data_IF_638968192471
#
_entry.id   IF_638968192471
#
_cell.length_a   1.000
_cell.length_b   1.000
_cell.length_c   1.000
_cell.angle_alpha   90.00
_cell.angle_beta   90.00
_cell.angle_gamma   90.00
#
_symmetry.space_group_name_H-M   'P 1'
#
loop_
_entity.id
_entity.type
_entity.pdbx_description
1 polymer ?
#
# COMPACT_ATOMS: atom_id res chain seq x y z
N UNK A 1 -16.43 16.37 -12.38
CA UNK A 1 -17.32 15.90 -11.56
C UNK A 1 -16.68 16.86 -10.39
N UNK A 2 -17.40 17.36 -9.52
CA UNK A 2 -17.84 18.35 -8.93
C UNK A 2 -16.28 18.72 -7.13
N UNK A 3 -16.19 19.20 -6.80
CA UNK A 3 -15.01 19.24 -5.41
C UNK A 3 -14.97 18.67 -4.43
N UNK A 4 -16.39 18.65 -4.44
CA UNK A 4 -17.07 17.51 -3.04
C UNK A 4 -17.34 16.22 -3.26
N UNK A 5 -17.49 15.71 -4.61
CA UNK A 5 -17.46 14.22 -5.23
C UNK A 5 -16.09 13.91 -4.64
N UNK A 6 -15.14 14.81 -5.54
CA UNK A 6 -13.75 14.06 -4.83
C UNK A 6 -13.34 14.50 -3.74
N UNK A 7 -13.62 15.11 -2.78
CA UNK A 7 -13.55 14.92 -1.30
C UNK A 7 -14.45 13.28 -0.60
N UNK A 8 -15.42 13.16 -1.06
CA UNK A 8 -16.14 12.41 -0.49
C UNK A 8 -15.45 11.08 -1.05
N UNK A 9 -14.99 11.06 -2.34
CA UNK A 9 -14.37 9.60 -2.90
C UNK A 9 -12.85 9.51 -2.34
N UNK A 10 -12.07 10.04 -2.16
CA UNK A 10 -11.05 10.08 -1.51
C UNK A 10 -10.96 9.65 0.02
N UNK A 11 -11.91 10.74 0.91
CA UNK A 11 -12.42 10.04 1.78
C UNK A 11 -12.43 8.86 2.30
N UNK A 12 -13.55 8.14 1.42
CA UNK A 12 -14.03 6.90 1.28
C UNK A 12 -12.65 5.34 0.94
N UNK A 13 -12.04 6.07 0.16
CA UNK A 13 -11.07 4.96 -0.11
C UNK A 13 -9.84 4.82 0.99
N UNK A 14 -9.78 6.14 1.67
CA UNK A 14 -9.00 6.51 2.83
C UNK A 14 -9.67 5.31 4.20
N UNK A 15 -10.43 5.04 4.35
CA UNK A 15 -11.33 4.63 5.33
C UNK A 15 -11.18 2.71 4.84
N UNK A 16 -11.84 2.26 3.55
CA UNK A 16 -11.68 1.19 2.94
C UNK A 16 -10.17 0.81 2.73
N UNK A 17 -9.36 1.37 2.65
CA UNK A 17 -8.33 1.20 2.34
C UNK A 17 -7.17 0.64 3.88
N UNK A 18 -7.67 1.50 4.76
CA UNK A 18 -7.15 1.36 6.03
C UNK A 18 -7.89 0.00 7.18
N UNK A 19 -8.84 0.21 7.01
CA UNK A 19 -9.75 -0.95 7.46
C UNK A 19 -9.22 -2.49 6.91
N UNK A 20 -9.04 -2.44 6.01
CA UNK A 20 -8.30 -3.48 4.97
C UNK A 20 -6.51 -3.99 5.53
N UNK A 21 -6.06 -2.27 5.45
CA UNK A 21 -4.62 -2.68 5.53
C UNK A 21 -4.75 -3.01 7.39
N UNK A 22 -5.31 -2.74 8.24
CA UNK A 22 -5.18 -2.66 9.23
C UNK A 22 -5.48 -4.53 9.78
N UNK A 23 -7.04 -4.68 9.09
CA UNK A 23 -7.42 -6.34 9.40
C UNK A 23 -5.71 -7.37 8.90
N UNK A 24 -5.51 -7.12 7.86
CA UNK A 24 -4.44 -7.57 7.10
C UNK A 24 -2.87 -7.48 8.13
N UNK A 25 -2.83 -6.59 8.34
CA UNK A 25 -1.55 -6.32 9.36
C UNK A 25 -1.94 -7.23 10.72
N UNK A 26 -2.77 -7.16 11.40
CA UNK A 26 -3.34 -8.05 12.43
C UNK A 26 -3.45 -9.14 12.26
N UNK A 27 -3.63 -9.71 11.38
CA UNK A 27 -3.88 -11.54 11.01
C UNK A 27 -1.77 -11.98 10.41
N UNK A 28 -1.35 -10.88 9.74
CA UNK A 28 -0.36 -11.41 9.52
C UNK A 28 0.70 -11.33 10.74
N UNK A 29 0.93 -10.14 11.69
CA UNK A 29 1.47 -10.40 12.77
C UNK A 29 0.99 -11.49 13.73
N UNK A 30 -0.06 -11.72 14.26
CA UNK A 30 -0.95 -13.02 14.58
C UNK A 30 -0.29 -14.22 14.26
N UNK A 31 -0.11 -14.35 12.76
CA UNK A 31 0.38 -15.84 12.51
C UNK A 31 1.89 -15.67 12.93
N UNK A 32 2.96 -14.48 12.27
CA UNK A 32 3.79 -14.75 12.44
C UNK A 32 4.34 -14.92 14.08
N UNK A 33 2.98 -14.74 15.15
CA UNK A 33 3.46 -14.43 16.53
C UNK A 33 3.33 -16.28 17.10
N UNK A 34 1.83 -16.58 16.35
CA UNK A 34 1.83 -18.10 16.60
C UNK A 34 2.55 -19.51 15.60
N UNK A 35 2.70 -18.88 14.51
CA UNK A 35 3.26 -20.38 13.87
C UNK A 35 4.14 -18.93 12.95
N UNK A 36 5.72 -19.30 13.51
CA UNK A 36 6.89 -18.57 12.68
C UNK A 36 7.19 -19.26 11.73
N UNK A 37 7.68 -18.86 10.89
CA UNK A 37 8.86 -20.08 9.85
C UNK A 37 10.11 -20.52 10.18
N UNK A 38 10.44 -21.64 10.65
CA UNK A 38 11.37 -21.96 11.23
C UNK A 38 12.72 -21.73 10.34
N UNK A 39 12.17 -20.99 9.14
CA UNK A 39 13.70 -20.63 7.71
C UNK A 39 13.35 -20.03 6.89
N UNK A 40 13.90 -19.34 6.00
CA UNK A 40 13.97 -18.76 4.60
C UNK A 40 13.40 -19.45 3.88
N UNK A 41 13.39 -20.99 3.43
CA UNK A 41 13.11 -21.91 2.69
C UNK A 41 11.36 -22.22 3.45
N UNK A 42 10.98 -21.76 4.41
CA UNK A 42 9.79 -22.40 4.80
C UNK A 42 8.82 -20.72 4.80
N UNK A 43 9.42 -19.41 5.06
CA UNK A 43 9.22 -18.32 4.44
C UNK A 43 8.55 -18.05 3.13
N UNK A 44 9.54 -18.76 2.51
CA UNK A 44 9.40 -18.71 0.93
C UNK A 44 8.49 -19.12 0.75
N UNK A 45 8.32 -20.13 1.02
CA UNK A 45 6.95 -21.00 0.62
C UNK A 45 5.83 -20.86 0.92
N UNK A 46 5.61 -19.75 2.08
CA UNK A 46 4.57 -19.38 3.11
C UNK A 46 4.17 -17.95 1.84
N UNK A 47 5.09 -17.59 1.41
CA UNK A 47 4.28 -16.15 0.80
C UNK A 47 4.31 -16.93 -1.09
N UNK A 48 4.78 -17.67 -1.30
CA UNK A 48 4.50 -18.57 -2.45
C UNK A 48 2.93 -18.99 -2.66
N UNK A 49 2.31 -19.37 -1.82
CA UNK A 49 0.81 -19.88 -1.60
C UNK A 49 0.32 -18.81 -2.18
N UNK A 50 -1.06 -19.27 -3.28
CA UNK A 50 -1.71 -18.33 -4.25
C UNK A 50 -2.18 -17.68 -3.12
N UNK A 51 -3.42 -17.75 -1.78
CA UNK A 51 -3.99 -16.96 -1.15
C UNK A 51 -3.30 -15.72 -0.38
N UNK A 52 -1.87 -16.41 -0.44
CA UNK A 52 -0.92 -15.10 0.80
C UNK A 52 -0.53 -14.91 -0.08
N UNK A 53 0.06 -15.01 -1.54
CA UNK A 53 0.59 -13.87 -2.70
C UNK A 53 -0.35 -13.04 -2.98
N UNK A 54 -1.72 -13.63 -3.21
CA UNK A 54 -2.87 -12.50 -3.53
C UNK A 54 -3.32 -11.41 -2.37
N UNK A 55 -3.69 -11.84 -1.10
CA UNK A 55 -3.96 -11.14 -0.09
C UNK A 55 -3.02 -10.31 0.09
N UNK A 56 -1.24 -10.46 -0.27
CA UNK A 56 -0.46 -9.79 -0.28
C UNK A 56 -0.27 -8.03 -1.17
N UNK A 57 -0.61 -9.19 -2.41
CA UNK A 57 -0.65 -8.25 -3.55
C UNK A 57 -1.87 -6.52 -3.36
N UNK A 58 -3.31 -7.43 -2.96
CA UNK A 58 -4.23 -6.41 -2.43
C UNK A 58 -4.04 -5.49 -1.26
N UNK A 59 -3.20 -6.21 -0.56
CA UNK A 59 -2.38 -4.97 1.00
C UNK A 59 -1.47 -4.37 0.12
N UNK A 60 -0.98 -4.44 -0.37
CA UNK A 60 0.09 -3.42 -1.53
C UNK A 60 -0.17 -2.56 -2.03
N UNK A 61 -1.60 -2.97 -2.77
CA UNK A 61 -2.38 -1.81 -3.48
C UNK A 61 -3.11 -1.16 -3.17
N UNK A 62 -3.83 -1.07 -1.54
CA UNK A 62 -4.71 -0.49 -0.84
C UNK A 62 -3.40 0.22 -0.43
N UNK A 63 -2.15 -0.20 0.48
CA UNK A 63 -1.27 0.78 1.00
C UNK A 63 -0.82 2.17 -0.23
N UNK A 64 -0.51 1.81 -1.27
CA UNK A 64 -0.48 2.41 -2.37
C UNK A 64 -1.45 3.51 -2.64
N UNK A 65 -2.92 3.16 -2.35
CA UNK A 65 -3.72 4.19 -2.53
C UNK A 65 -3.88 4.84 -0.86
N UNK A 66 -3.95 4.26 0.04
CA UNK A 66 -3.41 4.84 1.36
C UNK A 66 -2.97 5.93 1.40
N UNK A 67 -1.35 5.80 0.72
CA UNK A 67 -0.58 6.66 1.04
C UNK A 67 -0.44 7.51 0.37
N UNK A 68 -0.84 7.29 -0.94
CA UNK A 68 -1.12 8.43 -1.86
C UNK A 68 -1.98 9.32 -1.48
N UNK A 69 -3.39 9.18 -0.94
CA UNK A 69 -4.16 10.07 -0.54
C UNK A 69 -3.83 10.97 0.60
N UNK A 70 -3.05 10.17 1.26
CA UNK A 70 -2.58 10.90 2.78
C UNK A 70 -1.34 11.34 2.37
N UNK A 71 -0.81 11.10 1.90
CA UNK A 71 0.38 12.18 1.49
C UNK A 71 0.13 13.01 0.59
N UNK A 72 -0.91 12.99 0.01
CA UNK A 72 -1.38 14.18 -1.26
C UNK A 72 -1.43 15.25 -0.45
N UNK A 73 -2.45 14.84 0.24
CA UNK A 73 -3.12 15.77 1.66
C UNK A 73 -2.09 16.72 2.15
N UNK A 74 -1.38 16.01 2.96
CA UNK A 74 0.11 16.90 3.90
C UNK A 74 0.18 17.74 2.73
N UNK A 75 0.75 17.11 1.44
CA UNK A 75 1.64 18.38 0.42
C UNK A 75 0.62 18.96 0.52
N UNK A 76 -0.53 19.27 0.11
CA UNK A 76 -1.37 20.25 -0.18
C UNK A 76 -1.43 21.41 0.83
N UNK A 77 -1.74 20.44 2.27
CA UNK A 77 -2.03 21.22 3.19
C UNK A 77 -0.60 22.16 3.79
N UNK A 78 0.50 21.50 3.39
CA UNK A 78 2.07 22.35 4.17
C UNK A 78 2.27 22.79 3.36
N UNK A 79 2.70 22.26 2.17
CA UNK A 79 3.58 22.96 1.18
C UNK A 79 3.43 24.55 0.18
N UNK A 80 2.87 25.17 0.64
CA UNK A 80 2.61 26.52 -0.03
C UNK A 80 3.17 26.90 -1.30
N UNK A 81 4.48 26.87 -1.56
CA UNK A 81 4.75 27.28 -2.97
C UNK A 81 4.47 26.38 -4.10
N UNK A 82 3.71 26.48 -4.92
CA UNK A 82 3.05 26.19 -6.45
C UNK A 82 4.07 25.01 -6.75
N UNK A 83 5.65 25.55 -7.08
CA UNK A 83 6.59 24.87 -7.91
C UNK A 83 7.29 23.43 -6.89
N UNK A 84 7.23 23.86 -5.91
CA UNK A 84 7.70 22.68 -4.70
C UNK A 84 6.90 21.99 -4.58
N UNK A 85 5.30 22.23 -4.29
CA UNK A 85 4.08 21.27 -4.48
C UNK A 85 4.23 20.36 -5.41
N UNK A 86 3.93 21.02 -6.58
CA UNK A 86 4.11 20.61 -8.10
C UNK A 86 5.47 19.17 -7.87
N UNK A 87 6.32 19.51 -7.99
CA UNK A 87 7.65 19.07 -7.57
C UNK A 87 7.44 17.68 -6.65
N UNK A 88 7.28 17.97 -4.99
CA UNK A 88 6.82 16.90 -4.57
C UNK A 88 5.75 16.18 -4.44
N UNK A 89 4.31 16.42 -5.47
CA UNK A 89 3.32 15.67 -5.81
C UNK A 89 3.82 14.35 -6.75
N UNK A 90 5.01 14.73 -8.19
CA UNK A 90 5.38 14.24 -9.00
C UNK A 90 6.22 13.26 -8.01
N UNK A 91 7.20 13.54 -7.24
CA UNK A 91 8.20 12.57 -6.49
C UNK A 91 7.65 11.69 -5.75
N UNK A 92 6.16 11.66 -4.67
CA UNK A 92 5.78 11.03 -4.35
C UNK A 92 4.86 9.90 -5.28
N UNK A 93 4.09 10.53 -6.35
CA UNK A 93 3.76 9.88 -7.59
C UNK A 93 4.72 8.65 -7.96
N UNK A 94 5.99 9.26 -8.51
CA UNK A 94 6.71 7.86 -9.11
C UNK A 94 6.95 7.01 -7.67
N UNK A 95 7.71 7.53 -6.37
CA UNK A 95 8.19 6.57 -5.77
C UNK A 95 7.36 5.78 -5.30
N UNK A 96 5.73 6.32 -5.03
CA UNK A 96 4.58 5.04 -5.41
C UNK A 96 4.91 4.17 -6.16
N UNK A 97 4.95 5.02 -7.65
CA UNK A 97 4.99 4.03 -8.60
C UNK A 97 6.14 2.58 -8.42
N UNK A 98 7.14 2.97 -8.50
CA UNK A 98 8.26 2.60 -8.63
C UNK A 98 8.21 1.51 -7.35
N UNK A 99 7.82 1.30 -5.91
CA UNK A 99 7.46 0.78 -5.15
C UNK A 99 6.33 -0.41 -5.39
N UNK A 100 5.43 0.37 -6.05
CA UNK A 100 4.27 -0.97 -6.60
C UNK A 100 4.52 -1.49 -7.84
N UNK A 101 5.44 -1.36 -8.90
CA UNK A 101 6.29 -2.08 -9.82
C UNK A 101 6.99 -3.10 -8.80
N UNK A 102 7.97 -2.77 -7.84
CA UNK A 102 9.25 -3.56 -7.48
C UNK A 102 8.31 -4.53 -6.20
N UNK A 103 7.27 -3.94 -5.83
CA UNK A 103 6.40 -5.33 -5.26
C UNK A 103 5.78 -6.03 -5.98
N UNK A 104 5.05 -5.76 -6.89
CA UNK A 104 4.67 -7.05 -7.48
C UNK A 104 5.97 -7.91 -8.29
N UNK A 105 6.95 -7.44 -8.81
CA UNK A 105 8.09 -8.17 -8.97
C UNK A 105 8.21 -9.00 -7.66
N UNK A 106 8.46 -8.69 -7.00
CA UNK A 106 8.88 -9.33 -5.55
C UNK A 106 7.83 -10.31 -5.65
N UNK A 107 6.57 -10.10 -5.02
CA UNK A 107 5.48 -11.22 -4.95
C UNK A 107 5.28 -12.37 -6.12
N UNK A 108 5.00 -11.98 -7.21
CA UNK A 108 4.89 -12.62 -8.87
C UNK A 108 6.32 -13.78 -8.79
N UNK A 109 7.60 -12.94 -8.27
CA UNK A 109 8.83 -13.81 -8.59
C UNK A 109 8.38 -15.07 -7.58
N UNK A 110 8.25 -14.31 -6.19
CA UNK A 110 8.12 -15.71 -5.25
C UNK A 110 6.71 -17.20 -5.27
N UNK A 111 5.85 -16.39 -6.23
CA UNK A 111 4.74 -17.44 -6.56
C UNK A 111 4.88 -18.17 -7.60
N UNK A 112 6.32 -17.77 -8.82
CA UNK A 112 6.28 -18.52 -9.97
C UNK A 112 7.86 -19.46 -9.51
#
# INVERSE_FOLDING_TARGET
>A
MTRRAQGLNGWLLQRLSAAWLGLYAIFFLALLLVSPPPDHAAWRGWMAEPLMAVATLVTLLLLLVHAWIGGRDIIQDYLHPLAARGVALSLLGLALLACGAWALLIVVGVAT
#
